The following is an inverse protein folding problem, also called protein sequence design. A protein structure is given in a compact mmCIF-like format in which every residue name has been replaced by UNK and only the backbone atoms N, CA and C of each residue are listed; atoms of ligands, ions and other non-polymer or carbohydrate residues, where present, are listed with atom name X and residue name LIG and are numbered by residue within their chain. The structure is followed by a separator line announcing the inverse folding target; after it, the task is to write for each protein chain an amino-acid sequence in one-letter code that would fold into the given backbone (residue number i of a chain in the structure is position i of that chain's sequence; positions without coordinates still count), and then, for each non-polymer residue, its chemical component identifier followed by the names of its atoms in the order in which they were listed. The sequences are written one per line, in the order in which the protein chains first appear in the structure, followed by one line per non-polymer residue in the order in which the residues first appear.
data_IF_137997407448
#
_entry.id   IF_137997407448
#
_cell.length_a   1.000
_cell.length_b   1.000
_cell.length_c   1.000
_cell.angle_alpha   90.00
_cell.angle_beta   90.00
_cell.angle_gamma   90.00
#
_symmetry.space_group_name_H-M   'P 1'
#
loop_
_entity.id
_entity.type
_entity.pdbx_description
1 polymer ?
#
# COMPACT_ATOMS: atom_id res chain seq x y z
N UNK A 1 6.12 16.38 -20.10
CA UNK A 1 5.45 16.73 -19.77
C UNK A 1 4.10 16.08 -19.81
N UNK A 2 3.83 15.48 -18.71
CA UNK A 2 2.46 14.39 -18.95
C UNK A 2 1.17 14.71 -18.97
N UNK A 3 0.67 14.55 -20.32
CA UNK A 3 -0.83 14.70 -20.54
C UNK A 3 -1.75 13.74 -19.82
N UNK A 4 -1.70 14.40 -18.43
CA UNK A 4 -2.66 13.65 -17.68
C UNK A 4 -4.25 14.24 -18.10
N UNK A 5 -4.85 13.55 -18.86
CA UNK A 5 -5.80 14.13 -19.72
C UNK A 5 -7.29 14.14 -18.76
N UNK A 6 -7.90 15.75 -18.77
CA UNK A 6 -8.61 15.95 -17.73
C UNK A 6 -10.04 14.78 -17.47
N UNK A 7 -9.77 14.03 -18.24
CA UNK A 7 -10.91 13.36 -18.24
C UNK A 7 -10.96 12.45 -16.35
N UNK A 8 -9.96 12.61 -16.44
CA UNK A 8 -9.47 11.55 -15.50
C UNK A 8 -9.22 11.97 -13.68
N UNK A 9 -9.54 13.61 -13.41
CA UNK A 9 -9.00 14.30 -12.65
C UNK A 9 -9.93 14.43 -11.18
N UNK A 10 -11.04 13.33 -11.38
CA UNK A 10 -11.90 12.84 -10.13
C UNK A 10 -11.15 11.28 -9.99
N UNK A 11 -10.68 10.69 -10.99
CA UNK A 11 -10.03 9.41 -10.65
C UNK A 11 -8.74 8.96 -10.31
N UNK A 12 -8.07 10.31 -9.49
CA UNK A 12 -6.73 9.93 -9.71
C UNK A 12 -6.82 9.97 -7.64
N UNK A 13 -7.70 10.43 -7.22
CA UNK A 13 -7.67 10.11 -5.81
C UNK A 13 -9.08 9.50 -5.38
N UNK A 14 -9.25 8.77 -4.24
CA UNK A 14 -10.26 8.07 -3.74
C UNK A 14 -10.25 7.81 -2.54
N UNK A 15 -10.91 8.81 -1.71
CA UNK A 15 -10.64 8.68 -0.25
C UNK A 15 -11.95 7.91 0.59
N UNK A 16 -10.49 6.80 0.93
CA UNK A 16 -11.63 5.76 2.03
C UNK A 16 -11.64 5.95 3.34
N UNK A 17 -12.57 4.58 4.16
CA UNK A 17 -12.17 4.99 5.58
C UNK A 17 -12.24 3.28 6.02
N UNK A 18 -11.20 2.83 6.48
CA UNK A 18 -11.06 1.13 7.15
C UNK A 18 -11.91 0.82 7.95
N UNK A 19 -11.56 -0.21 8.70
CA UNK A 19 -12.46 -1.05 9.91
C UNK A 19 -12.20 -0.53 11.11
N UNK A 20 -10.96 -0.33 10.82
CA UNK A 20 -10.38 0.68 12.87
C UNK A 20 -10.83 1.88 12.37
N UNK A 21 -11.22 2.74 11.38
CA UNK A 21 -12.21 4.02 11.28
C UNK A 21 -11.17 5.20 11.20
N UNK A 22 -10.08 4.86 10.77
CA UNK A 22 -9.28 6.03 9.97
C UNK A 22 -9.37 6.68 8.54
N UNK A 23 -9.75 7.39 8.16
CA UNK A 23 -9.71 8.09 6.97
C UNK A 23 -8.72 8.57 6.11
N UNK A 24 -8.28 7.49 4.81
CA UNK A 24 -7.44 7.71 3.48
C UNK A 24 -7.30 7.70 2.31
N UNK A 25 -6.18 8.89 1.54
CA UNK A 25 -6.30 8.73 0.73
C UNK A 25 -5.76 7.80 -0.69
N UNK A 26 -6.36 6.93 -1.30
CA UNK A 26 -6.04 5.96 -2.65
C UNK A 26 -5.84 6.21 -3.78
N UNK A 27 -4.51 6.81 -4.34
CA UNK A 27 -4.68 6.84 -5.95
C UNK A 27 -5.22 5.46 -6.58
N UNK A 28 -5.41 5.38 -7.58
CA UNK A 28 -6.26 4.06 -8.53
C UNK A 28 -5.94 4.76 -10.38
N UNK A 29 -5.15 3.74 -10.81
CA UNK A 29 -5.48 4.17 -12.20
C UNK A 29 -6.49 2.73 -13.11
N UNK A 30 -6.90 3.48 -13.93
CA UNK A 30 -7.73 2.11 -14.02
C UNK A 30 -7.26 2.34 -16.05
N UNK A 31 -6.92 1.01 -16.42
CA UNK A 31 -6.77 1.14 -17.91
C UNK A 31 -7.74 0.44 -18.63
N UNK A 32 -8.29 0.71 -19.06
CA UNK A 32 -9.74 0.11 -20.67
C UNK A 32 -9.12 0.25 -21.18
N UNK A 33 -10.03 -1.16 -22.01
CA UNK A 33 -9.97 -1.31 -24.17
C UNK A 33 -11.44 -1.31 -24.61
N UNK A 34 -11.82 -0.57 -25.12
CA UNK A 34 -13.06 -1.03 -25.88
C UNK A 34 -13.48 -1.47 -27.15
N UNK A 35 -13.46 -2.48 -27.30
CA UNK A 35 -13.63 -3.22 -28.71
C UNK A 35 -14.11 -2.85 -29.73
N UNK A 36 -13.46 -2.76 -30.80
CA UNK A 36 -14.04 -1.63 -32.00
C UNK A 36 -15.47 -2.12 -32.46
N UNK A 37 -16.15 -3.36 -32.43
CA UNK A 37 -17.57 -4.34 -32.18
C UNK A 37 -18.23 -3.43 -31.60
N UNK A 38 -17.98 -3.06 -30.41
CA UNK A 38 -18.45 -2.73 -29.13
C UNK A 38 -18.48 -0.96 -28.82
N UNK A 39 -17.51 -0.41 -29.45
CA UNK A 39 -18.02 1.00 -29.71
C UNK A 39 -19.05 1.66 -29.71
N UNK A 40 -19.68 1.61 -31.06
CA UNK A 40 -20.72 1.72 -31.16
C UNK A 40 -21.78 2.13 -30.13
N UNK A 41 -22.19 0.60 -29.32
CA UNK A 41 -22.68 0.58 -28.17
C UNK A 41 -22.54 1.15 -26.81
N UNK A 42 -21.15 1.34 -26.71
CA UNK A 42 -21.11 1.59 -25.52
C UNK A 42 -21.26 3.56 -25.66
N UNK A 43 -21.24 4.00 -27.11
CA UNK A 43 -20.98 5.11 -27.36
C UNK A 43 -22.43 5.89 -27.35
N UNK A 44 -23.33 4.69 -28.10
CA UNK A 44 -25.11 4.28 -27.79
C UNK A 44 -25.24 4.45 -26.49
N UNK A 45 -25.20 4.01 -25.49
CA UNK A 45 -26.15 3.95 -24.45
C UNK A 45 -25.23 5.15 -23.49
N UNK A 46 -24.09 5.34 -23.58
CA UNK A 46 -23.70 6.79 -22.30
C UNK A 46 -23.11 8.64 -23.22
N UNK A 47 -23.70 7.66 -24.33
CA UNK A 47 -23.62 9.45 -25.74
C UNK A 47 -22.10 9.64 -25.14
N UNK A 48 -21.16 9.67 -24.42
CA UNK A 48 -19.07 10.17 -24.79
C UNK A 48 -18.57 9.09 -23.78
N UNK A 49 -17.33 9.42 -24.12
CA UNK A 49 -16.64 8.69 -23.05
C UNK A 49 -16.30 9.15 -22.01
N UNK A 50 -16.81 10.38 -21.56
CA UNK A 50 -16.55 11.53 -20.32
C UNK A 50 -18.38 10.95 -19.66
N UNK A 51 -19.24 10.46 -20.13
CA UNK A 51 -20.41 9.91 -19.16
C UNK A 51 -19.63 8.43 -18.97
N UNK A 52 -19.42 7.69 -20.11
CA UNK A 52 -18.83 6.12 -19.37
C UNK A 52 -17.97 6.35 -18.15
N UNK A 53 -16.84 7.19 -18.20
CA UNK A 53 -15.94 7.31 -16.89
C UNK A 53 -16.64 7.84 -15.55
N UNK A 54 -17.34 8.69 -16.09
CA UNK A 54 -17.99 9.41 -14.39
C UNK A 54 -19.28 8.91 -14.11
N UNK A 55 -20.00 7.86 -15.16
CA UNK A 55 -21.26 7.24 -14.61
C UNK A 55 -21.28 5.72 -14.09
N UNK A 56 -19.67 5.35 -14.96
CA UNK A 56 -19.42 3.50 -14.14
C UNK A 56 -18.76 3.45 -14.13
N UNK A 57 -17.30 4.24 -14.72
CA UNK A 57 -16.09 3.28 -13.87
C UNK A 57 -15.90 3.97 -12.83
N UNK A 58 -15.73 5.46 -12.35
CA UNK A 58 -15.54 6.26 -11.04
C UNK A 58 -16.24 5.71 -10.08
N UNK A 59 -17.80 5.71 -9.97
CA UNK A 59 -18.38 4.75 -9.44
C UNK A 59 -18.12 3.12 -8.85
N UNK A 60 -17.67 2.18 -10.30
CA UNK A 60 -17.33 1.26 -9.63
C UNK A 60 -16.01 1.15 -9.27
N UNK A 61 -15.29 1.50 -9.21
CA UNK A 61 -13.80 1.55 -9.26
C UNK A 61 -14.29 1.85 -7.35
N UNK A 62 -14.45 3.56 -7.36
CA UNK A 62 -15.03 4.17 -5.76
C UNK A 62 -15.60 3.19 -5.19
N UNK A 63 -16.87 2.67 -5.38
CA UNK A 63 -17.38 1.29 -4.65
C UNK A 63 -16.27 0.05 -4.63
N UNK A 64 -15.70 -0.26 -5.33
CA UNK A 64 -14.90 -1.45 -4.81
C UNK A 64 -13.70 -1.25 -3.75
N UNK A 65 -13.49 0.10 -3.57
CA UNK A 65 -12.29 0.34 -3.01
C UNK A 65 -12.90 0.91 -0.92
N UNK A 66 -14.32 1.30 -1.41
CA UNK A 66 -14.60 1.94 0.11
C UNK A 66 -15.20 0.33 0.85
N UNK A 67 -15.76 -0.55 -0.03
CA UNK A 67 -16.01 -1.87 0.63
C UNK A 67 -14.81 -2.22 0.96
N UNK A 68 -13.69 -2.45 0.02
CA UNK A 68 -12.17 -3.33 0.47
C UNK A 68 -11.45 -2.38 1.36
N UNK A 69 -11.92 -1.33 1.45
CA UNK A 69 -11.11 -0.57 3.00
C UNK A 69 -11.96 -1.03 4.39
N UNK A 70 -13.51 -0.45 3.92
CA UNK A 70 -14.07 -0.88 4.92
C UNK A 70 -14.01 -2.64 5.78
N UNK A 71 -13.36 -3.27 4.88
CA UNK A 71 -13.00 -4.50 5.64
C UNK A 71 -12.10 -5.02 6.51
N UNK A 72 -10.62 -4.39 6.27
CA UNK A 72 -9.57 -4.08 6.92
C UNK A 72 -8.85 -2.71 7.53
N UNK A 73 -8.25 -3.04 8.09
CA UNK A 73 -7.18 -2.34 9.25
C UNK A 73 -6.24 -1.19 7.68
N UNK A 74 -6.19 -0.31 8.19
CA UNK A 74 -5.40 0.36 6.92
C UNK A 74 -4.08 0.15 7.17
N UNK A 75 -2.97 -0.54 8.13
CA UNK A 75 -2.38 -0.94 7.79
C UNK A 75 -1.95 -2.03 7.13
N UNK A 76 -3.22 -3.10 7.39
CA UNK A 76 -3.07 -4.10 6.67
C UNK A 76 -3.48 -4.30 5.14
N UNK A 77 -4.62 -3.17 4.94
CA UNK A 77 -4.64 -2.74 3.71
C UNK A 77 -3.21 -2.15 3.00
N UNK A 78 -2.75 -1.57 3.60
CA UNK A 78 -1.23 -0.96 2.91
C UNK A 78 -0.02 -2.26 3.04
N UNK A 79 -0.12 -3.23 3.26
CA UNK A 79 0.47 -4.65 3.50
C UNK A 79 0.41 -5.66 2.68
N UNK A 80 -0.86 -5.73 1.80
CA UNK A 80 -1.63 -6.48 0.91
C UNK A 80 -1.68 -5.50 -0.18
N UNK A 81 -1.22 -4.59 -0.40
CA UNK A 81 -1.67 -4.03 -1.85
C UNK A 81 -1.37 -4.51 -3.03
N UNK A 82 -0.65 -5.69 -3.23
CA UNK A 82 -0.88 -6.39 -4.29
C UNK A 82 -1.93 -7.34 -4.37
N UNK A 83 -2.26 -7.77 -3.78
CA UNK A 83 -3.03 -8.95 -3.16
C UNK A 83 -4.07 -8.00 -3.75
N UNK A 84 -4.70 -7.10 -3.21
CA UNK A 84 -6.24 -6.23 -3.21
C UNK A 84 -5.81 -5.95 -4.78
N UNK A 85 -4.95 -5.36 -5.04
CA UNK A 85 -4.96 -5.10 -6.86
C UNK A 85 -5.31 -5.68 -7.83
N UNK A 86 -4.60 -6.86 -7.63
CA UNK A 86 -5.34 -8.04 -8.35
C UNK A 86 -6.54 -8.64 -8.58
N UNK A 87 -7.27 -8.89 -6.83
CA UNK A 87 -8.68 -8.72 -6.23
C UNK A 87 -9.41 -7.73 -6.97
N UNK A 88 -8.77 -6.23 -7.05
CA UNK A 88 -9.67 -5.11 -7.71
C UNK A 88 -9.60 -5.44 -9.27
N UNK A 89 -9.01 -5.56 -10.19
CA UNK A 89 -8.53 -6.26 -11.61
C UNK A 89 -9.31 -6.93 -11.51
N UNK A 90 -9.70 -8.56 -10.94
CA UNK A 90 -10.37 -9.06 -11.48
C UNK A 90 -12.01 -8.98 -10.91
N UNK A 91 -12.64 -7.84 -9.96
CA UNK A 91 -13.69 -7.17 -9.54
C UNK A 91 -14.15 -6.75 -10.27
N UNK A 92 -13.16 -5.54 -10.67
CA UNK A 92 -13.47 -4.09 -11.96
C UNK A 92 -13.74 -4.99 -13.34
N UNK A 93 -12.63 -5.39 -13.34
CA UNK A 93 -12.96 -6.26 -14.98
C UNK A 93 -14.60 -7.15 -15.16
N UNK A 94 -14.88 -7.74 -13.80
CA UNK A 94 -16.19 -8.39 -13.83
C UNK A 94 -17.58 -6.97 -14.10
N UNK A 95 -17.22 -6.48 -13.17
CA UNK A 95 -18.22 -5.29 -13.33
C UNK A 95 -18.27 -4.38 -15.13
N UNK A 96 -17.15 -3.96 -15.31
CA UNK A 96 -16.87 -3.03 -16.41
C UNK A 96 -17.48 -4.19 -17.92
N UNK A 97 -17.04 -6.08 -17.56
CA UNK A 97 -18.23 -6.46 -18.80
C UNK A 97 -19.51 -6.19 -19.40
N UNK A 98 -20.36 -6.29 -18.28
CA UNK A 98 -21.68 -5.92 -18.45
C UNK A 98 -21.68 -4.60 -19.66
N UNK A 99 -20.99 -3.53 -19.47
CA UNK A 99 -20.87 -2.60 -20.43
C UNK A 99 -20.65 -2.59 -21.58
N UNK A 100 -19.74 -3.73 -21.63
CA UNK A 100 -19.17 -4.14 -22.92
C UNK A 100 -17.63 -3.16 -22.98
N UNK A 101 -17.16 -3.33 -22.02
CA UNK A 101 -15.94 -1.94 -21.24
C UNK A 101 -14.71 -3.76 -21.19
N UNK A 102 -13.86 -3.68 -21.77
CA UNK A 102 -12.64 -4.30 -21.29
C UNK A 102 -11.63 -3.77 -20.15
N UNK A 103 -11.55 -4.36 -18.87
CA UNK A 103 -10.69 -3.38 -18.04
C UNK A 103 -9.11 -4.33 -18.69
N UNK A 104 -8.34 -4.02 -18.78
CA UNK A 104 -7.11 -4.67 -18.98
C UNK A 104 -6.59 -4.56 -17.96
N UNK A 105 -6.14 -3.39 -16.68
CA UNK A 105 -5.70 -3.27 -15.77
C UNK A 105 -6.14 -2.32 -14.48
N UNK A 106 -6.10 -2.55 -13.47
CA UNK A 106 -6.42 -1.85 -12.23
C UNK A 106 -5.43 -1.74 -11.49
N UNK A 107 -4.44 -0.25 -11.17
CA UNK A 107 -3.02 -0.12 -10.36
C UNK A 107 -3.81 0.53 -9.13
N UNK A 108 -3.23 0.50 -7.87
CA UNK A 108 -3.16 0.86 -6.50
C UNK A 108 -1.86 2.16 -7.01
N UNK A 109 -2.05 3.13 -6.98
CA UNK A 109 -0.70 4.02 -7.01
C UNK A 109 -0.38 4.26 -5.35
N UNK A 110 -0.20 5.90 -5.48
CA UNK A 110 0.57 6.17 -4.14
C UNK A 110 -1.03 5.79 -2.79
N UNK A 111 -0.70 5.88 -1.65
CA UNK A 111 -1.76 5.49 -0.46
C UNK A 111 -0.97 6.38 0.16
N UNK A 112 -1.64 7.66 1.03
CA UNK A 112 -1.35 8.41 2.15
C UNK A 112 -2.16 8.07 3.35
N UNK A 113 -0.98 7.64 4.13
CA UNK A 113 -2.18 6.57 5.44
C UNK A 113 -2.34 7.96 6.51
N UNK A 114 -3.03 8.00 7.44
CA UNK A 114 -3.10 8.66 8.45
C UNK A 114 -1.27 9.13 9.16
N UNK A 115 -1.31 10.12 9.96
CA UNK A 115 0.36 10.79 10.19
C UNK A 115 -0.03 10.02 11.63
N UNK A 116 -1.08 9.89 12.59
CA UNK A 116 -1.30 10.08 13.68
C UNK A 116 -0.58 7.67 13.88
N UNK A 117 -0.77 7.39 12.78
CA UNK A 117 -0.83 5.63 12.42
C UNK A 117 0.57 5.43 12.07
N UNK A 118 1.54 6.62 11.64
CA UNK A 118 2.51 6.35 11.34
C UNK A 118 3.47 6.51 12.67
N UNK A 119 3.56 7.78 13.05
CA UNK A 119 3.77 7.96 14.36
C UNK A 119 4.43 6.83 15.15
N UNK A 120 2.99 6.39 15.44
CA UNK A 120 3.13 5.15 16.24
C UNK A 120 3.57 3.60 15.75
N UNK A 121 3.39 3.72 14.45
CA UNK A 121 4.81 2.50 13.92
C UNK A 121 5.92 2.74 13.77
N UNK A 122 6.23 3.78 13.71
CA UNK A 122 7.49 4.52 13.87
C UNK A 122 8.36 4.36 14.88
N UNK A 123 7.45 4.58 16.26
CA UNK A 123 8.15 5.07 17.60
C UNK A 123 7.92 3.28 18.04
N UNK A 124 7.43 2.36 17.52
CA UNK A 124 7.30 1.18 17.78
C UNK A 124 8.50 0.37 17.48
N UNK A 125 8.94 0.83 16.09
CA UNK A 125 9.99 0.04 15.39
C UNK A 125 11.10 0.82 15.84
N UNK A 126 11.08 2.18 15.99
CA UNK A 126 12.60 2.76 16.85
C UNK A 126 12.68 1.97 18.38
N UNK A 127 12.00 1.92 18.82
CA UNK A 127 11.52 0.94 20.46
C UNK A 127 12.49 -0.52 20.38
N UNK A 128 11.94 -1.27 19.08
CA UNK A 128 11.84 -2.58 18.77
C UNK A 128 13.64 -2.52 18.56
N UNK A 129 14.20 -1.44 17.47
CA UNK A 129 15.93 -1.34 17.27
C UNK A 129 16.45 -1.05 18.38
N UNK A 130 16.19 0.22 19.14
CA UNK A 130 16.86 0.28 20.38
C UNK A 130 17.22 -1.08 21.27
N UNK A 131 15.89 -1.44 21.73
CA UNK A 131 16.11 -2.75 22.46
C UNK A 131 17.28 -3.51 21.32
N UNK A 132 17.13 -4.00 20.62
CA UNK A 132 18.47 -5.20 19.44
C UNK A 132 19.86 -4.56 20.17
N UNK A 133 19.84 -2.74 19.60
CA UNK A 133 21.10 -2.23 20.06
C UNK A 133 21.36 -2.40 21.05
N UNK A 134 20.76 -2.18 22.38
CA UNK A 134 21.19 -2.64 23.77
C UNK A 134 21.83 -3.69 24.18
N UNK A 135 20.77 -4.74 23.77
CA UNK A 135 21.18 -6.30 24.15
C UNK A 135 22.72 -6.81 23.29
N UNK A 136 22.69 -6.33 21.62
CA UNK A 136 23.60 -6.01 21.37
C UNK A 136 25.41 -5.81 22.02
N UNK A 137 24.85 -4.22 22.72
CA UNK A 137 26.16 -3.72 23.63
C UNK A 137 26.07 -4.78 24.44
N UNK A 138 24.96 -5.40 25.10
CA UNK A 138 25.48 -5.99 26.31
C UNK A 138 25.96 -7.60 26.25
N UNK A 139 25.70 -7.67 25.05
CA UNK A 139 26.80 -8.88 24.76
C UNK A 139 28.26 -8.71 24.67
N UNK A 140 28.31 -7.38 24.00
CA UNK A 140 30.07 -6.82 23.30
C UNK A 140 30.26 -6.54 24.53
N UNK A 141 29.96 -5.67 25.68
CA UNK A 141 30.15 -5.76 26.98
C UNK A 141 30.42 -6.43 27.86
N UNK A 142 29.78 -7.56 27.42
CA UNK A 142 30.20 -9.08 28.36
C UNK A 142 31.30 -9.91 27.76
N UNK A 143 31.40 -9.77 26.29
CA UNK A 143 32.71 -10.03 26.37
C UNK A 143 34.05 -9.89 26.18
N UNK A 144 34.45 -8.39 26.29
CA UNK A 144 35.32 -7.66 27.05
C UNK A 144 35.55 -7.70 28.24
N UNK A 145 34.58 -8.00 29.22
CA UNK A 145 35.01 -8.44 30.32
C UNK A 145 36.05 -9.47 30.63
N UNK A 146 34.96 -10.54 29.85
CA UNK A 146 35.88 -12.06 29.62
C UNK A 146 37.22 -11.72 29.14
N UNK A 147 36.75 -11.29 28.11
CA UNK A 147 38.46 -10.91 27.70
C UNK A 147 39.49 -9.95 28.43
N UNK A 148 39.09 -9.37 29.13
CA UNK A 148 40.45 -8.11 29.98
C UNK A 148 40.55 -9.33 31.12
N UNK A 149 39.55 -10.26 31.83
CA UNK A 149 39.67 -11.30 33.13
C UNK A 149 40.63 -12.13 32.60
N UNK A 150 40.48 -13.01 31.30
CA UNK A 150 41.25 -13.88 30.74
C UNK A 150 42.68 -13.27 30.77
N UNK A 151 43.50 -12.16 30.60
CA UNK A 151 44.49 -11.58 30.03
C UNK A 151 44.90 -11.14 31.24
N UNK A 152 44.10 -10.71 32.49
CA UNK A 152 44.90 -10.30 33.69
C UNK A 152 45.23 -11.56 34.42
N UNK A 153 44.44 -12.82 34.38
CA UNK A 153 44.93 -13.84 34.89
C UNK A 153 46.31 -14.27 33.75
N UNK A 154 46.43 -14.09 32.80
CA UNK A 154 47.28 -14.34 31.84
C UNK A 154 48.70 -13.48 32.37
N UNK A 155 48.81 -12.71 32.89
CA UNK A 155 49.79 -11.42 32.98
C UNK A 155 50.44 -11.76 34.58
N UNK A 156 49.29 -12.25 35.21
CA UNK A 156 49.83 -12.80 36.49
C UNK A 156 50.48 -13.76 36.37
N UNK A 157 50.63 -15.17 35.69
CA UNK A 157 51.01 -16.02 35.40
C UNK A 157 52.64 -16.05 34.61
N UNK A 158 52.52 -14.83 33.82
CA UNK A 158 53.52 -14.43 32.96
C UNK A 158 54.71 -13.70 34.38
N UNK A 159 54.36 -13.05 35.16
CA UNK A 159 55.20 -12.60 36.45
C UNK A 159 55.77 -12.93 37.50
N UNK A 160 55.41 -15.17 37.44
CA UNK A 160 56.00 -16.40 38.92
C UNK A 160 56.96 -16.74 38.14
N UNK A 161 56.96 -17.30 37.10
CA UNK A 161 58.44 -17.49 36.38
C UNK A 161 59.53 -16.87 36.21
#
# INVERSE_FOLDING_TARGET
KTEAHKLDANLSTITVRSADGFTFNLDVSQIIHIPRNDAPKVIARFGSMEALVTQVLEPTIGNYFRNAAQNSDVIDFLKKRSERQAEAKAAISLALKAYDVGAVETLIGDIVPPAELMKTLTDRKLAEQEKVTFETQMEAQGVRQQLEQATALARTQAQVV
#
